data_IF_542605132017
#
_entry.id   IF_542605132017
#
_cell.length_a   1.000
_cell.length_b   1.000
_cell.length_c   1.000
_cell.angle_alpha   90.00
_cell.angle_beta   90.00
_cell.angle_gamma   90.00
#
_symmetry.space_group_name_H-M   'P 1'
#
loop_
_entity.id
_entity.type
_entity.pdbx_description
1 polymer ?
#
# COMPACT_ATOMS: atom_id res chain seq x y z
N UNK A 1 26.56 -5.32 9.40
CA UNK A 1 25.88 -4.87 8.58
C UNK A 1 26.04 -3.27 8.40
N UNK A 2 26.42 -2.17 7.55
CA UNK A 2 26.39 -0.76 7.96
C UNK A 2 25.45 -0.32 7.67
N UNK A 3 24.93 1.16 8.18
CA UNK A 3 24.00 1.94 7.56
C UNK A 3 23.30 1.81 6.88
N UNK A 4 24.01 2.52 5.38
CA UNK A 4 24.00 2.53 4.36
C UNK A 4 23.29 1.64 3.31
N UNK A 5 23.63 -0.12 4.05
CA UNK A 5 23.20 -1.11 3.31
C UNK A 5 21.77 -1.54 4.03
N UNK A 6 21.48 -1.47 5.04
CA UNK A 6 20.29 -0.91 5.38
C UNK A 6 19.42 0.29 4.76
N UNK A 7 19.75 1.33 4.64
CA UNK A 7 18.98 2.48 4.00
C UNK A 7 18.90 1.55 2.37
N UNK A 8 19.90 1.75 1.59
CA UNK A 8 19.78 0.76 0.89
C UNK A 8 18.60 0.04 0.20
N UNK A 9 18.32 -0.95 1.34
CA UNK A 9 17.73 -1.99 1.66
C UNK A 9 16.38 -2.22 2.06
N UNK A 10 15.98 -0.90 2.64
CA UNK A 10 14.58 0.00 2.54
C UNK A 10 14.21 0.56 1.23
N UNK A 11 15.24 1.53 0.60
CA UNK A 11 14.48 2.31 -0.13
C UNK A 11 14.73 1.24 -1.55
N UNK A 12 14.92 -0.03 -1.32
CA UNK A 12 15.10 -0.89 -2.52
C UNK A 12 13.58 -1.71 -2.40
N UNK A 13 13.12 -2.04 -1.20
CA UNK A 13 11.85 -2.47 -0.95
C UNK A 13 10.98 -1.38 -0.66
N UNK A 14 11.01 -0.28 -0.90
CA UNK A 14 9.88 0.70 -1.04
C UNK A 14 9.44 0.81 -2.63
N UNK A 15 10.47 1.11 -3.22
CA UNK A 15 10.43 0.69 -4.67
C UNK A 15 10.11 -0.51 -4.93
N UNK A 16 10.14 -1.59 -4.67
CA UNK A 16 9.61 -2.74 -5.50
C UNK A 16 7.83 -3.21 -4.56
N UNK A 17 8.06 -2.53 -3.56
CA UNK A 17 6.73 -2.04 -2.76
C UNK A 17 5.85 -1.17 -3.43
N UNK A 18 6.23 -0.09 -3.77
CA UNK A 18 5.22 0.76 -4.54
C UNK A 18 5.11 0.26 -6.11
N UNK A 19 5.80 -0.56 -6.82
CA UNK A 19 5.55 -0.92 -8.48
C UNK A 19 4.37 -1.96 -7.69
N UNK A 20 4.64 -2.82 -6.93
CA UNK A 20 2.97 -3.77 -6.40
C UNK A 20 2.22 -3.33 -6.58
N UNK A 21 2.17 -2.16 -5.44
CA UNK A 21 0.99 -1.04 -5.25
C UNK A 21 0.25 -0.75 -6.67
N UNK A 22 1.20 -0.51 -7.38
CA UNK A 22 0.80 0.77 -8.70
C UNK A 22 0.10 -0.14 -9.45
N UNK A 23 1.36 -1.60 -9.76
CA UNK A 23 0.35 -2.84 -10.43
C UNK A 23 -1.02 -2.95 -10.73
N UNK A 24 -1.59 -2.71 -9.53
CA UNK A 24 -3.00 -3.37 -8.93
C UNK A 24 -3.78 -1.97 -8.86
N UNK A 25 -3.52 -0.72 -8.78
CA UNK A 25 -3.86 0.35 -9.34
C UNK A 25 -4.48 0.25 -10.36
N UNK A 26 -3.30 0.59 -11.24
CA UNK A 26 -3.32 0.41 -12.69
C UNK A 26 -4.60 -0.81 -13.27
N UNK A 27 -4.53 -2.32 -12.93
CA UNK A 27 -5.53 -3.51 -13.12
C UNK A 27 -6.76 -3.41 -12.92
N UNK A 28 -6.79 -2.21 -11.65
CA UNK A 28 -8.51 -2.22 -10.73
C UNK A 28 -9.48 -1.78 -11.58
N UNK A 29 -9.06 -0.56 -12.69
CA UNK A 29 -10.23 -0.05 -13.70
C UNK A 29 -10.90 -1.34 -14.59
N UNK A 30 -9.94 -2.36 -15.16
CA UNK A 30 -10.03 -3.28 -15.88
C UNK A 30 -11.26 -4.43 -15.21
N UNK A 31 -10.81 -4.50 -14.00
CA UNK A 31 -11.40 -5.55 -13.11
C UNK A 31 -13.20 -4.99 -12.51
N UNK A 32 -12.93 -3.88 -12.15
CA UNK A 32 -13.87 -3.01 -11.41
C UNK A 32 -13.76 -2.10 -11.77
N UNK A 33 -14.34 -2.10 -13.00
CA UNK A 33 -15.06 -0.49 -13.98
C UNK A 33 -15.47 0.56 -13.11
N UNK A 34 -15.17 1.81 -13.26
CA UNK A 34 -15.79 2.92 -12.50
C UNK A 34 -17.35 3.49 -13.30
N UNK A 35 -18.06 3.97 -12.07
CA UNK A 35 -19.10 4.10 -12.33
C UNK A 35 -19.34 4.22 -13.99
N UNK A 36 -20.64 4.38 -14.49
CA UNK A 36 -20.81 4.86 -15.41
C UNK A 36 -21.03 6.51 -15.92
N UNK A 37 -20.70 7.30 -16.95
CA UNK A 37 -20.45 8.44 -16.72
C UNK A 37 -19.43 9.46 -16.34
N UNK A 38 -18.78 8.48 -15.04
CA UNK A 38 -17.80 8.98 -14.27
C UNK A 38 -16.08 9.21 -14.55
N UNK A 39 -15.67 10.07 -14.85
CA UNK A 39 -14.17 10.14 -15.24
C UNK A 39 -13.21 10.08 -13.89
N UNK A 40 -12.88 9.06 -12.96
CA UNK A 40 -12.29 8.85 -12.30
C UNK A 40 -10.43 8.84 -12.07
N UNK A 41 -10.54 9.82 -12.98
CA UNK A 41 -8.90 10.41 -13.54
C UNK A 41 -8.75 11.38 -13.28
N UNK A 42 -10.11 12.77 -13.11
CA UNK A 42 -10.06 13.81 -12.85
C UNK A 42 -10.45 13.88 -11.61
N UNK A 43 -10.33 15.04 -10.66
CA UNK A 43 -11.03 15.90 -9.46
C UNK A 43 -12.51 15.87 -9.67
N UNK A 44 -12.98 16.24 -10.72
CA UNK A 44 -14.30 16.40 -10.75
C UNK A 44 -15.12 15.20 -10.99
N UNK A 45 -14.49 14.28 -11.73
CA UNK A 45 -15.24 12.92 -11.53
C UNK A 45 -15.17 11.97 -10.42
N UNK A 46 -14.02 11.99 -9.45
CA UNK A 46 -13.73 11.58 -8.40
C UNK A 46 -15.01 12.13 -7.45
N UNK A 47 -15.75 13.56 -7.38
CA UNK A 47 -16.15 14.36 -6.56
C UNK A 47 -17.79 13.42 -7.19
N UNK A 48 -18.22 13.43 -8.46
CA UNK A 48 -18.87 13.01 -9.17
C UNK A 48 -19.89 11.52 -8.96
N UNK A 49 -18.47 10.74 -8.38
CA UNK A 49 -18.48 9.54 -8.58
C UNK A 49 -18.64 8.72 -7.21
N UNK A 50 -17.85 9.93 -6.34
CA UNK A 50 -18.12 9.04 -4.49
C UNK A 50 -19.51 8.50 -4.34
N UNK A 51 -20.87 9.62 -4.53
CA UNK A 51 -22.06 8.54 -4.00
C UNK A 51 -21.86 7.17 -4.92
N UNK A 52 -21.72 6.71 -5.75
CA UNK A 52 -21.72 5.82 -6.43
C UNK A 52 -21.17 4.93 -6.26
N UNK A 53 -19.99 5.30 -5.67
CA UNK A 53 -19.14 4.04 -5.10
C UNK A 53 -19.33 3.13 -3.94
N UNK A 54 -19.79 1.85 -4.64
CA UNK A 54 -20.02 0.85 -3.53
C UNK A 54 -18.70 -0.16 -3.25
N UNK A 55 -18.88 -0.72 -2.24
CA UNK A 55 -17.66 -1.56 -0.96
C UNK A 55 -16.97 -1.93 -1.91
N UNK A 56 -16.93 -2.93 -3.59
CA UNK A 56 -16.26 -3.30 -4.23
C UNK A 56 -15.05 -3.01 -5.00
N UNK A 57 -15.20 -1.12 -5.19
CA UNK A 57 -14.40 -0.31 -5.58
C UNK A 57 -13.46 -0.34 -4.73
N UNK A 58 -13.71 -0.19 -3.23
CA UNK A 58 -12.37 0.04 -2.47
C UNK A 58 -12.07 -1.35 -2.25
N UNK A 59 -11.67 -2.76 -3.08
CA UNK A 59 -11.20 -3.41 -3.11
C UNK A 59 -9.47 -3.71 -3.78
N UNK A 60 -9.41 -2.96 -4.39
CA UNK A 60 -8.14 -2.90 -4.89
C UNK A 60 -7.29 -1.92 -4.63
N UNK A 61 -7.57 -0.49 -4.02
CA UNK A 61 -7.19 0.29 -3.10
C UNK A 61 -6.58 -0.57 -1.77
N UNK A 62 -7.33 -0.98 -1.11
CA UNK A 62 -6.61 -1.54 0.03
C UNK A 62 -5.88 -2.71 0.02
N UNK A 63 -6.32 -3.17 -1.35
CA UNK A 63 -5.22 -4.50 -2.09
C UNK A 63 -3.93 -4.15 -2.61
N UNK A 64 -3.76 -2.63 -3.06
CA UNK A 64 -2.62 -2.10 -3.49
C UNK A 64 -1.97 -1.98 -2.42
N UNK A 65 -2.38 -0.94 -1.43
CA UNK A 65 -1.94 -0.66 0.06
C UNK A 65 -1.02 -1.89 0.84
N UNK A 66 -2.05 -3.01 1.08
CA UNK A 66 -1.53 -4.55 1.58
C UNK A 66 -0.13 -4.62 1.25
N UNK A 67 -0.79 -5.17 -0.34
CA UNK A 67 0.66 -6.07 -1.28
C UNK A 67 1.42 -5.51 -1.64
N UNK A 68 1.20 -3.81 -1.59
CA UNK A 68 2.96 -2.97 -1.65
C UNK A 68 3.23 -2.98 -0.23
N UNK A 69 2.76 -2.37 0.82
CA UNK A 69 3.26 -3.02 2.29
C UNK A 69 4.09 -3.96 2.25
N UNK A 70 3.21 -5.46 2.06
CA UNK A 70 4.10 -7.10 2.30
C UNK A 70 4.83 -7.17 1.48
N UNK A 71 5.00 -6.19 -0.05
CA UNK A 71 6.15 -6.55 -1.00
C UNK A 71 7.46 -5.80 -0.25
N UNK A 72 7.20 -4.67 -0.49
CA UNK A 72 8.37 -3.89 0.12
C UNK A 72 8.70 -4.02 1.29
N UNK A 73 8.29 -4.52 2.57
CA UNK A 73 8.51 -5.21 4.02
C UNK A 73 9.55 -6.64 3.52
N UNK A 74 9.06 -7.60 2.86
CA UNK A 74 9.73 -8.63 2.37
C UNK A 74 10.99 -8.54 2.15
N UNK A 75 11.26 -7.77 0.83
CA UNK A 75 12.36 -7.32 -0.09
C UNK A 75 13.49 -6.78 1.29
N UNK A 76 13.04 -5.85 1.66
CA UNK A 76 13.50 -5.12 2.95
C UNK A 76 14.48 -6.65 4.02
N UNK A 77 13.62 -6.85 4.30
CA UNK A 77 13.47 -8.06 5.47
C UNK A 77 14.89 -9.28 4.84
N UNK A 78 14.81 -9.72 3.32
CA UNK A 78 15.88 -10.49 2.56
C UNK A 78 17.19 -9.85 2.42
N UNK A 79 17.10 -8.17 2.75
CA UNK A 79 18.55 -7.85 1.95
C UNK A 79 18.64 -7.10 3.51
N UNK A 80 18.25 -7.04 4.56
CA UNK A 80 18.80 -7.28 5.93
C UNK A 80 19.30 -8.28 6.66
N UNK A 81 20.74 -7.64 7.65
CA UNK A 81 20.63 -8.61 8.48
C UNK A 81 21.72 -7.67 9.61
N UNK A 82 21.45 -7.46 10.81
CA UNK A 82 20.50 -8.16 11.91
C UNK A 82 19.04 -7.36 11.57
N UNK A 83 18.83 -6.10 11.21
CA UNK A 83 17.64 -5.60 11.45
C UNK A 83 16.56 -5.73 10.71
N UNK A 84 16.57 -7.14 10.57
CA UNK A 84 15.17 -7.32 9.63
C UNK A 84 13.96 -7.08 10.36
N UNK A 85 13.22 -7.13 11.67
CA UNK A 85 12.05 -6.65 11.59
C UNK A 85 12.01 -4.99 11.76
N UNK A 86 12.73 -4.25 12.24
CA UNK A 86 13.02 -2.70 12.32
C UNK A 86 12.42 -2.47 10.55
N UNK A 87 13.87 -3.05 9.84
CA UNK A 87 13.54 -2.73 8.29
C UNK A 87 12.28 -2.80 7.64
N UNK A 88 11.52 -4.24 8.41
CA UNK A 88 10.03 -4.24 7.46
C UNK A 88 9.24 -3.27 8.51
N UNK A 89 9.29 -2.31 9.75
CA UNK A 89 8.48 -1.73 10.73
C UNK A 89 8.51 -0.65 9.73
N UNK A 90 9.97 -0.23 9.58
CA UNK A 90 10.07 1.21 8.31
C UNK A 90 9.51 1.38 7.41
N UNK A 91 8.95 0.19 6.62
CA UNK A 91 8.15 0.21 5.08
C UNK A 91 6.71 0.26 5.62
N UNK A 92 6.42 -0.21 6.70
CA UNK A 92 5.15 -0.18 7.19
C UNK A 92 5.03 1.18 7.66
N UNK A 93 5.65 2.12 8.12
CA UNK A 93 5.53 3.27 8.25
C UNK A 93 5.49 4.08 7.34
N UNK A 94 6.65 3.64 6.41
CA UNK A 94 6.58 4.73 5.15
C UNK A 94 5.49 4.56 4.12
N UNK A 95 4.94 3.09 3.91
CA UNK A 95 3.19 3.65 3.51
C UNK A 95 2.02 3.39 3.92
N UNK A 96 2.25 3.50 5.04
CA UNK A 96 1.36 4.19 6.45
C UNK A 96 1.36 5.51 5.87
N UNK A 97 2.32 6.17 6.06
CA UNK A 97 2.42 7.52 5.86
C UNK A 97 2.00 8.10 4.31
N UNK A 98 1.97 7.10 3.84
CA UNK A 98 1.35 7.94 2.20
C UNK A 98 -0.16 7.19 2.48
N UNK A 99 -0.76 6.23 2.95
CA UNK A 99 -1.98 5.98 3.49
C UNK A 99 -2.96 7.15 3.92
N UNK A 100 -2.32 7.93 4.57
CA UNK A 100 -2.57 8.61 5.59
C UNK A 100 -2.68 10.25 4.92
N UNK A 101 -1.72 10.14 4.35
CA UNK A 101 -1.35 11.40 3.09
C UNK A 101 -2.56 11.29 1.97
N UNK A 102 -3.07 9.99 1.50
CA UNK A 102 -3.82 9.67 0.41
C UNK A 102 -5.79 9.54 1.29
N UNK A 103 -5.70 9.31 2.10
CA UNK A 103 -6.69 9.27 2.81
C UNK A 103 -7.18 10.89 2.80
N UNK A 104 -6.06 11.95 3.04
CA UNK A 104 -6.78 13.17 3.12
C UNK A 104 -6.60 14.00 1.51
N UNK A 105 -6.49 13.59 0.82
CA UNK A 105 -6.38 13.76 -1.03
C UNK A 105 -7.42 13.01 -1.42
N UNK A 106 -7.44 12.56 -1.27
CA UNK A 106 -8.88 11.26 -2.03
C UNK A 106 -10.01 10.70 -0.89
N UNK A 107 -11.27 11.91 -1.49
CA UNK A 107 -12.12 11.48 -0.28
C UNK A 107 -12.85 9.79 -0.24
N UNK A 108 -13.14 9.45 1.11
CA UNK A 108 -13.24 8.17 1.08
C UNK A 108 -14.22 7.70 1.48
N UNK A 109 -15.62 7.03 2.15
CA UNK A 109 -16.26 6.43 3.23
C UNK A 109 -15.13 6.12 4.35
N UNK A 110 -15.56 6.62 5.43
CA UNK A 110 -14.71 6.56 6.78
C UNK A 110 -14.92 4.67 7.16
N UNK A 111 -15.64 4.14 7.13
CA UNK A 111 -15.25 2.68 7.61
C UNK A 111 -13.98 2.30 6.08
N UNK A 112 -13.68 2.49 5.43
CA UNK A 112 -12.98 2.38 4.56
C UNK A 112 -11.44 2.73 4.98
N UNK A 113 -11.53 3.74 5.00
CA UNK A 113 -10.09 4.17 5.93
C UNK A 113 -9.96 3.83 7.29
N UNK A 114 -10.74 3.23 7.79
CA UNK A 114 -10.21 2.94 9.23
C UNK A 114 -9.73 1.65 8.43
N UNK A 115 -10.30 0.54 8.26
CA UNK A 115 -10.52 -0.51 7.67
C UNK A 115 -8.27 -0.58 6.77
N UNK A 116 -8.30 0.38 6.28
CA UNK A 116 -7.11 0.55 5.53
C UNK A 116 -5.80 0.97 6.03
N UNK A 117 -6.25 1.81 6.66
CA UNK A 117 -5.39 1.99 8.01
C UNK A 117 -4.93 1.26 9.11
N UNK A 118 -5.46 0.10 9.81
CA UNK A 118 -5.60 -0.85 9.99
C UNK A 118 -4.94 -2.01 9.83
N UNK A 119 -5.34 -2.16 8.83
CA UNK A 119 -5.02 -3.46 8.30
C UNK A 119 -3.39 -3.58 6.80
N UNK A 120 -3.57 -2.78 6.17
CA UNK A 120 -3.02 -3.00 5.31
C UNK A 120 -1.94 -2.46 5.29
N UNK A 121 -1.05 -1.90 5.86
CA UNK A 121 0.53 -1.27 6.25
C UNK A 121 0.59 -1.94 7.72
N UNK A 122 0.87 -2.08 9.04
CA UNK A 122 1.84 -2.84 9.72
C UNK A 122 1.19 -3.70 10.07
N UNK A 123 0.06 -4.71 9.77
CA UNK A 123 -0.11 -5.73 9.77
C UNK A 123 0.56 -6.66 8.36
N UNK A 124 0.36 -6.23 7.46
CA UNK A 124 0.86 -6.75 6.04
C UNK A 124 2.59 -6.57 6.05
N UNK A 125 3.08 -5.60 6.54
CA UNK A 125 4.26 -5.22 6.90
C UNK A 125 5.19 -6.44 7.47
N UNK A 126 4.72 -6.86 8.65
CA UNK A 126 4.64 -7.42 9.66
C UNK A 126 4.93 -9.37 8.85
N UNK A 127 3.36 -9.47 8.22
CA UNK A 127 3.69 -10.63 7.25
C UNK A 127 4.70 -10.69 6.48
N UNK A 128 4.49 -9.65 5.92
CA UNK A 128 6.11 -9.70 4.96
C UNK A 128 7.58 -9.77 5.65
N UNK A 129 7.95 -9.74 6.84
CA UNK A 129 8.93 -9.95 7.58
C UNK A 129 8.33 -11.40 8.29
N UNK A 130 7.78 -11.58 8.55
CA UNK A 130 7.58 -13.28 8.91
C UNK A 130 7.69 -14.20 8.14
N UNK A 131 7.16 -14.20 6.95
CA UNK A 131 7.24 -14.77 5.30
C UNK A 131 9.37 -14.49 4.96
N UNK A 132 9.97 -13.39 5.06
CA UNK A 132 10.95 -13.03 5.06
C UNK A 132 12.01 -13.98 5.63
N UNK A 133 11.60 -14.05 6.94
CA UNK A 133 12.78 -14.31 8.15
C UNK A 133 13.41 -15.52 7.84
N UNK A 134 14.70 -15.89 8.18
CA UNK A 134 15.39 -16.86 7.97
C UNK A 134 14.12 -17.99 8.95
N UNK A 135 14.40 -19.35 8.91
CA UNK A 135 13.82 -20.85 9.68
C UNK A 135 14.95 -21.01 10.49
#
# INVERSE_FOLDING_TARGET
MNLLRVIFAVLFGLVLGSIANMALVMISGYVIPPPPGVDMTTAEGINAGLPLLEARHFMFPFLAHAVGSLVGAFVAVKMTTPYKLPAAMVIGALFFVGGVLASRMIPAPTWFIAVDLIFAYFPCAWLGYWLARPR
#
